data_IF_683346792161
#
_entry.id   IF_683346792161
#
_cell.length_a   1.000
_cell.length_b   1.000
_cell.length_c   1.000
_cell.angle_alpha   90.00
_cell.angle_beta   90.00
_cell.angle_gamma   90.00
#
_symmetry.space_group_name_H-M   'P 1'
#
loop_
_entity.id
_entity.type
_entity.pdbx_description
1 polymer ?
#
# COMPACT_ATOMS: atom_id res chain seq x y z
N UNK A 1 9.59 3.74 -1.83
CA UNK A 1 9.70 2.42 -2.92
C UNK A 1 9.14 1.13 -2.86
N UNK A 2 8.70 0.54 -1.55
CA UNK A 2 7.63 -0.90 -1.44
C UNK A 2 6.49 -0.99 -2.70
N UNK A 3 5.80 -0.32 -2.55
CA UNK A 3 4.70 -0.03 -3.67
C UNK A 3 4.67 -0.25 -4.79
N UNK A 4 6.03 0.95 -5.60
CA UNK A 4 6.31 0.19 -7.10
C UNK A 4 7.01 -1.01 -7.18
N UNK A 5 7.45 -1.73 -6.10
CA UNK A 5 7.79 -3.48 -5.91
C UNK A 5 6.54 -4.07 -6.42
N UNK A 6 5.39 -3.71 -5.77
CA UNK A 6 4.61 -4.47 -5.80
C UNK A 6 3.50 -4.39 -6.78
N UNK A 7 3.83 -3.41 -7.77
CA UNK A 7 3.24 -3.42 -8.95
C UNK A 7 4.14 -3.88 -10.03
N UNK A 8 5.75 -4.44 -9.94
CA UNK A 8 6.40 -4.89 -10.89
C UNK A 8 5.70 -6.00 -11.43
N UNK A 9 6.22 -6.17 -12.89
CA UNK A 9 6.09 -7.32 -13.55
C UNK A 9 6.35 -8.80 -12.60
N UNK A 10 7.36 -8.78 -12.12
CA UNK A 10 8.06 -10.02 -11.51
C UNK A 10 7.34 -10.31 -10.38
N UNK A 11 6.23 -9.24 -9.84
CA UNK A 11 5.73 -9.77 -8.76
C UNK A 11 4.53 -10.57 -8.38
N UNK A 12 4.94 -11.72 -7.53
CA UNK A 12 3.94 -12.93 -7.29
C UNK A 12 2.26 -11.53 -7.11
N UNK A 13 1.84 -10.57 -7.61
CA UNK A 13 0.95 -10.36 -6.91
C UNK A 13 -0.74 -10.05 -7.73
N UNK A 14 -1.61 -10.66 -7.67
CA UNK A 14 -2.62 -10.72 -9.14
C UNK A 14 -3.06 -9.16 -9.37
N UNK A 15 -3.35 -9.56 -10.77
CA UNK A 15 -3.19 -8.41 -11.49
C UNK A 15 -4.45 -7.25 -10.76
N UNK A 16 -4.76 -7.70 -10.13
CA UNK A 16 -6.33 -6.96 -10.01
C UNK A 16 -5.87 -5.98 -8.33
N UNK A 17 -5.16 -6.40 -7.90
CA UNK A 17 -4.12 -5.73 -6.66
C UNK A 17 -3.14 -4.51 -7.47
N UNK A 18 -2.69 -5.04 -8.40
CA UNK A 18 -1.47 -4.13 -9.03
C UNK A 18 -2.45 -3.40 -9.73
N UNK A 19 -3.57 -3.25 -10.15
CA UNK A 19 -4.67 -2.14 -10.74
C UNK A 19 -4.94 -1.57 -9.88
N UNK A 20 -5.45 -1.95 -8.60
CA UNK A 20 -5.72 -1.31 -7.60
C UNK A 20 -4.82 -0.16 -7.29
N UNK A 21 -3.78 -0.61 -6.83
CA UNK A 21 -2.34 0.05 -6.87
C UNK A 21 -2.27 1.26 -7.70
N UNK A 22 -2.09 1.02 -9.21
CA UNK A 22 -2.33 2.22 -10.03
C UNK A 22 -3.27 2.99 -10.40
N UNK A 23 -4.51 2.67 -9.98
CA UNK A 23 -5.77 3.65 -9.66
C UNK A 23 -5.63 3.88 -8.72
N UNK A 24 -5.24 3.59 -7.08
CA UNK A 24 -5.15 4.65 -6.10
C UNK A 24 -4.39 5.99 -6.03
N UNK A 25 -5.07 6.66 -5.43
CA UNK A 25 -4.48 7.93 -5.03
C UNK A 25 -3.65 8.22 -3.31
N UNK A 26 -3.21 9.35 -3.34
CA UNK A 26 -3.14 9.34 -1.99
C UNK A 26 -4.08 9.41 -1.12
N UNK A 27 -5.09 9.90 -1.40
CA UNK A 27 -6.31 10.14 -0.42
C UNK A 27 -7.11 8.52 -0.19
N UNK A 28 -6.78 8.15 -1.19
CA UNK A 28 -7.51 6.77 -1.31
C UNK A 28 -6.37 5.96 -0.43
N UNK A 29 -5.92 6.23 1.01
CA UNK A 29 -4.82 5.18 1.77
C UNK A 29 -5.29 5.69 3.24
N UNK A 30 -5.54 4.68 3.64
CA UNK A 30 -5.88 4.96 5.06
C UNK A 30 -5.11 3.77 5.89
N UNK A 31 -4.88 4.40 7.42
CA UNK A 31 -4.22 4.02 8.45
C UNK A 31 -5.34 2.58 9.65
N UNK A 32 -4.71 1.60 9.33
CA UNK A 32 -5.76 0.68 10.07
C UNK A 32 -4.74 -0.16 11.20
N UNK A 33 -4.74 -0.62 12.60
CA UNK A 33 -3.73 -1.22 13.41
C UNK A 33 -3.91 -0.16 13.96
N UNK A 34 -4.13 1.17 14.62
CA UNK A 34 -3.34 1.89 15.37
C UNK A 34 -3.47 1.31 16.58
N UNK A 35 -4.46 0.45 17.63
CA UNK A 35 -4.93 -0.40 18.59
C UNK A 35 -4.23 -1.30 18.75
N UNK A 36 -3.23 -1.77 17.75
CA UNK A 36 -2.59 -2.91 17.71
C UNK A 36 -0.78 -2.36 17.91
N UNK A 37 -1.02 -1.24 17.71
CA UNK A 37 0.71 -0.48 17.88
C UNK A 37 1.36 -1.10 16.65
N UNK A 38 1.09 -1.65 15.71
CA UNK A 38 1.80 -1.68 14.58
C UNK A 38 0.61 -1.62 13.45
N UNK A 39 0.52 -0.05 12.90
CA UNK A 39 -0.08 0.32 11.95
C UNK A 39 0.13 -0.35 10.72
N UNK A 40 -0.96 -0.59 9.65
CA UNK A 40 -0.56 -0.66 8.03
C UNK A 40 -1.12 0.13 7.19
N UNK A 41 -0.93 0.80 6.52
CA UNK A 41 -0.86 1.58 5.58
C UNK A 41 -1.66 0.80 4.65
N UNK A 42 -2.93 1.00 4.02
CA UNK A 42 -3.80 0.39 2.77
C UNK A 42 -4.61 1.34 2.03
N UNK A 43 -4.98 0.80 0.46
CA UNK A 43 -6.20 1.10 0.15
C UNK A 43 -7.32 1.41 0.69
N UNK A 44 -8.05 1.84 0.75
CA UNK A 44 -9.79 1.94 1.46
C UNK A 44 -10.54 1.21 0.70
N UNK A 45 -10.88 0.47 1.45
CA UNK A 45 -12.07 -0.52 0.96
C UNK A 45 -12.98 -1.06 1.99
N UNK A 46 -13.85 -2.02 1.92
CA UNK A 46 -14.92 -2.44 2.52
C UNK A 46 -14.14 -3.00 4.03
N UNK A 47 -12.94 -3.88 4.09
CA UNK A 47 -12.36 -4.16 5.05
C UNK A 47 -11.57 -3.21 5.70
N UNK A 48 -11.41 -2.27 5.03
CA UNK A 48 -10.59 -0.85 5.52
C UNK A 48 -11.62 -0.40 6.70
N UNK A 49 -12.82 -0.14 5.84
CA UNK A 49 -13.73 0.46 7.01
C UNK A 49 -14.45 -0.51 8.04
N UNK A 50 -14.49 -1.44 7.65
CA UNK A 50 -14.85 -2.24 8.90
C UNK A 50 -13.70 -2.20 10.12
N UNK A 51 -12.53 -2.47 9.67
CA UNK A 51 -11.02 -2.33 10.90
C UNK A 51 -11.16 -0.86 11.49
N UNK A 52 -11.84 0.35 10.67
CA UNK A 52 -11.32 1.50 11.21
C UNK A 52 -13.02 1.58 12.09
N UNK A 53 -14.12 0.93 11.87
CA UNK A 53 -15.28 0.93 12.67
C UNK A 53 -14.82 0.69 13.50
N UNK A 54 -14.15 -1.09 13.45
CA UNK A 54 -13.92 -1.77 15.09
C UNK A 54 -13.12 -0.67 15.63
N UNK A 55 -11.40 -0.17 15.25
CA UNK A 55 -11.01 0.82 16.41
C UNK A 55 -12.01 1.71 16.54
N UNK A 56 -13.13 2.38 16.10
CA UNK A 56 -13.54 3.60 16.40
C UNK A 56 -14.43 3.12 17.85
N UNK A 57 -15.28 2.31 17.85
CA UNK A 57 -16.17 1.56 18.46
C UNK A 57 -16.29 0.92 19.81
N UNK A 58 -14.74 0.05 20.00
CA UNK A 58 -14.06 -0.33 20.92
C UNK A 58 -13.05 0.11 21.85
N UNK A 59 -12.95 -0.12 23.05
CA UNK A 59 -11.30 0.04 23.69
C UNK A 59 -10.27 -0.37 23.09
N UNK A 60 -9.11 0.00 23.40
CA UNK A 60 -8.09 -0.72 22.81
C UNK A 60 -7.67 -1.80 22.10
N UNK A 61 -7.76 -2.87 23.92
CA UNK A 61 -7.40 -3.96 23.69
C UNK A 61 -8.61 -5.08 23.47
N UNK A 62 -9.62 -4.48 23.43
CA UNK A 62 -10.54 -5.25 22.24
C UNK A 62 -10.63 -5.24 21.15
N UNK A 63 -10.20 -4.27 20.22
CA UNK A 63 -10.05 -3.38 19.18
C UNK A 63 -8.86 -4.41 18.76
N UNK A 64 -8.12 -4.25 19.13
CA UNK A 64 -7.02 -5.07 18.60
C UNK A 64 -7.42 -6.69 18.84
N UNK A 65 -7.91 -7.72 19.19
CA UNK A 65 -8.34 -8.83 18.98
C UNK A 65 -9.01 -9.11 17.94
N UNK A 66 -10.45 -8.32 17.78
CA UNK A 66 -11.40 -8.14 16.70
C UNK A 66 -10.35 -7.75 15.28
N UNK A 67 -9.84 -6.69 15.22
CA UNK A 67 -9.23 -6.05 14.08
C UNK A 67 -7.93 -7.57 13.59
N UNK A 68 -7.24 -8.37 14.45
CA UNK A 68 -6.48 -9.50 14.46
C UNK A 68 -7.30 -10.41 13.70
N UNK A 69 -8.78 -10.76 14.13
CA UNK A 69 -9.69 -11.79 13.54
C UNK A 69 -10.65 -11.22 12.15
N UNK A 70 -10.56 -10.24 12.08
CA UNK A 70 -11.08 -9.52 11.09
C UNK A 70 -10.32 -9.29 9.57
N UNK A 71 -9.07 -9.20 10.27
CA UNK A 71 -8.06 -9.40 9.20
C UNK A 71 -7.03 -10.53 8.49
N UNK A 72 -7.57 -11.66 9.46
CA UNK A 72 -7.35 -13.04 9.13
C UNK A 72 -7.33 -13.35 7.66
N UNK A 73 -5.86 -13.41 7.20
CA UNK A 73 -5.91 -14.10 5.56
C UNK A 73 -6.49 -13.05 4.31
N UNK A 74 -6.14 -11.80 5.05
CA UNK A 74 -7.09 -10.60 4.15
C UNK A 74 -5.49 -10.19 3.06
N UNK A 75 -4.30 -10.23 3.38
CA UNK A 75 -3.16 -9.93 2.61
C UNK A 75 -3.39 -11.13 1.30
N UNK A 76 -3.84 -12.62 1.64
CA UNK A 76 -3.91 -13.83 0.84
C UNK A 76 -4.88 -13.77 -0.49
N UNK A 77 -6.18 -13.02 0.07
CA UNK A 77 -7.37 -12.75 -0.47
C UNK A 77 -7.03 -11.32 -1.78
N UNK A 78 -6.33 -10.39 -1.09
CA UNK A 78 -5.94 -9.73 -1.81
C UNK A 78 -4.68 -10.06 -3.30
N UNK A 79 -3.61 -10.70 -2.78
CA UNK A 79 -2.26 -10.70 -3.13
C UNK A 79 -2.68 -11.81 -4.13
N UNK A 80 -2.75 -12.93 -3.88
CA UNK A 80 -3.72 -14.23 -4.81
C UNK A 80 -4.42 -14.83 -5.22
N UNK A 81 -6.12 -13.73 -4.50
CA UNK A 81 -6.94 -14.27 -4.76
C UNK A 81 -7.64 -13.12 -5.71
N UNK A 82 -6.81 -11.74 -5.67
CA UNK A 82 -7.56 -10.76 -6.58
C UNK A 82 -8.82 -9.86 -6.27
N UNK A 83 -9.10 -11.21 -4.41
CA UNK A 83 -10.09 -10.18 -3.98
C UNK A 83 -9.75 -8.76 -3.29
N UNK A 84 -10.53 -7.38 -3.94
CA UNK A 84 -10.73 -6.41 -3.45
C UNK A 84 -11.44 -5.92 -2.09
N UNK A 85 -12.37 -6.56 -2.18
CA UNK A 85 -13.56 -6.22 -1.31
C UNK A 85 -13.10 -6.82 0.17
N UNK A 86 -12.37 -7.96 0.23
CA UNK A 86 -12.32 -8.47 1.38
C UNK A 86 -10.67 -8.44 1.99
N UNK A 87 -10.20 -8.52 0.56
CA UNK A 87 -8.19 -8.43 1.01
C UNK A 87 -7.80 -6.88 1.18
N UNK A 88 -6.57 -6.99 1.60
CA UNK A 88 -6.02 -6.02 2.34
C UNK A 88 -5.07 -5.45 1.34
N UNK A 89 -5.17 -4.70 0.35
CA UNK A 89 -4.25 -4.40 -0.04
C UNK A 89 -3.27 -2.98 0.23
N UNK A 90 -1.97 -3.77 0.81
CA UNK A 90 -1.11 -2.62 1.57
C UNK A 90 -0.44 -2.01 0.55
N UNK A 91 -0.35 -0.51 0.90
CA UNK A 91 0.56 0.17 0.07
C UNK A 91 0.38 1.91 0.99
N UNK A 92 1.53 2.46 0.17
CA UNK A 92 1.91 4.00 1.02
C UNK A 92 0.87 4.98 0.12
N UNK A 93 1.40 6.14 0.73
CA UNK A 93 0.28 6.96 -0.29
C UNK A 93 1.15 7.43 -1.40
N UNK A 94 2.56 6.83 -1.72
CA UNK A 94 3.53 7.62 -3.06
C UNK A 94 2.91 6.21 -3.92
N UNK A 95 1.64 5.30 -3.79
CA UNK A 95 1.23 4.98 -4.91
C UNK A 95 0.56 5.70 -6.00
N UNK A 96 -0.25 7.35 -5.73
CA UNK A 96 -0.42 8.07 -6.26
C UNK A 96 0.90 8.56 -7.64
N UNK A 97 1.95 8.43 -7.31
CA UNK A 97 3.16 8.64 -7.96
C UNK A 97 3.52 7.36 -9.25
N UNK A 98 2.30 6.12 -8.71
CA UNK A 98 2.47 4.97 -9.80
C UNK A 98 2.19 5.34 -10.90
N UNK A 99 2.01 4.96 -12.10
CA UNK A 99 1.54 5.39 -13.05
C UNK A 99 1.40 4.21 -14.04
N UNK A 100 2.62 3.30 -14.03
CA UNK A 100 2.82 1.84 -14.88
C UNK A 100 3.33 0.89 -14.50
N UNK A 101 3.08 -0.42 -15.00
CA UNK A 101 3.49 -0.91 -14.47
C UNK A 101 5.03 -1.52 -15.51
N UNK A 102 6.02 -1.37 -13.99
CA UNK A 102 7.29 -2.06 -15.06
C UNK A 102 8.02 -2.98 -14.49
N UNK A 103 8.79 -3.58 -15.43
CA UNK A 103 10.01 -4.81 -14.73
C UNK A 103 10.69 -4.24 -13.33
N UNK A 104 11.37 -4.64 -12.87
CA UNK A 104 11.99 -4.66 -11.25
C UNK A 104 13.43 -3.92 -11.87
N UNK A 105 14.12 -4.40 -13.01
CA UNK A 105 15.38 -3.92 -13.95
C UNK A 105 14.63 -2.03 -14.17
N UNK A 106 13.85 -2.16 -14.88
CA UNK A 106 13.46 -0.38 -15.10
C UNK A 106 13.43 0.32 -14.39
N UNK A 107 12.54 -0.30 -13.39
CA UNK A 107 12.09 0.26 -11.49
C UNK A 107 13.51 0.48 -10.86
N UNK A 108 14.48 -0.11 -11.10
CA UNK A 108 15.96 0.30 -10.56
C UNK A 108 16.82 0.85 -11.20
N UNK A 109 16.58 1.36 -12.61
CA UNK A 109 17.20 1.72 -13.39
C UNK A 109 17.08 3.10 -13.38
N UNK A 110 15.39 3.60 -13.66
CA UNK A 110 15.08 4.88 -13.26
C UNK A 110 15.24 5.55 -11.76
N UNK A 111 15.06 4.21 -11.29
CA UNK A 111 15.53 5.14 -9.71
C UNK A 111 16.57 5.49 -9.35
N UNK A 112 18.05 4.77 -10.12
CA UNK A 112 19.26 5.53 -10.25
C UNK A 112 19.35 6.60 -10.56
N UNK A 113 19.19 7.09 -12.21
CA UNK A 113 18.84 7.84 -13.29
C UNK A 113 17.83 8.99 -12.57
N UNK A 114 16.63 9.03 -11.99
CA UNK A 114 16.53 10.03 -11.34
C UNK A 114 16.50 10.80 -10.31
N UNK A 115 17.25 9.67 -9.33
CA UNK A 115 18.29 10.09 -7.97
C UNK A 115 19.37 10.89 -8.43
N UNK A 116 20.05 9.89 -9.11
CA UNK A 116 21.30 10.93 -9.81
C UNK A 116 20.65 12.53 -10.78
N UNK A 117 19.53 12.69 -11.32
CA UNK A 117 19.57 14.14 -11.64
C UNK A 117 18.73 14.92 -10.21
N UNK A 118 17.83 14.37 -9.17
CA UNK A 118 17.61 15.43 -8.42
C UNK A 118 19.13 15.68 -7.60
N UNK A 119 19.95 14.97 -7.18
CA UNK A 119 21.36 15.49 -6.58
C UNK A 119 21.66 16.56 -7.33
N UNK A 120 21.65 16.52 -9.10
CA UNK A 120 22.53 17.27 -9.50
C UNK A 120 21.75 18.88 -9.14
N UNK A 121 20.38 18.51 -9.46
CA UNK A 121 19.35 19.81 -8.87
C UNK A 121 19.29 20.50 -7.75
N UNK A 122 19.38 19.58 -6.73
CA UNK A 122 19.40 19.97 -5.50
C UNK A 122 20.56 20.56 -5.43
N UNK A 123 21.53 20.25 -5.39
CA UNK A 123 22.85 21.17 -5.32
C UNK A 123 22.94 22.35 -5.75
N UNK A 124 22.19 22.93 -7.44
CA UNK A 124 22.14 24.05 -7.86
C UNK A 124 21.06 24.74 -7.02
N UNK A 125 20.06 24.22 -6.17
CA UNK A 125 19.53 25.13 -5.56
C UNK A 125 19.72 25.55 -3.79
N UNK A 126 20.50 24.69 -3.78
CA UNK A 126 21.81 25.69 -2.61
C UNK A 126 22.33 26.62 -2.23
N UNK A 127 22.69 27.06 -3.88
CA UNK A 127 23.13 28.64 -3.96
C UNK A 127 22.36 29.40 -3.98
#
# INVERSE_FOLDING_TARGET
MGSAFLTAVEAPMHENAKQAVLKAQDIDIVSCGECTGEPSWQIRNKLADELLKIEAENPRDVAAKLLMEASRGSLAAASRDGDLDVGAVMTGQVCGLITEIKTVRNLVVDLCNDTEELLRKSYTLAL
#
